data_IF_090561191202
#
_entry.id   IF_090561191202
#
_cell.length_a   1.000
_cell.length_b   1.000
_cell.length_c   1.000
_cell.angle_alpha   90.00
_cell.angle_beta   90.00
_cell.angle_gamma   90.00
#
_symmetry.space_group_name_H-M   'P 1'
#
loop_
_entity.id
_entity.type
_entity.pdbx_description
1 polymer ?
#
# COMPACT_ATOMS: atom_id res chain seq x y z
N UNK A 1 10.33 -3.44 3.69
CA UNK A 1 10.03 -3.34 2.26
C UNK A 1 8.55 -2.65 1.78
N UNK A 2 8.23 -2.10 0.93
CA UNK A 2 7.13 -1.77 0.40
C UNK A 2 6.61 -2.69 -0.85
N UNK A 3 5.10 -3.59 -0.12
CA UNK A 3 4.62 -4.51 -1.03
C UNK A 3 4.31 -3.88 -1.86
N UNK A 4 4.08 -4.30 -3.40
CA UNK A 4 3.38 -3.82 -4.11
C UNK A 4 1.91 -4.09 -4.30
N UNK A 5 0.77 -3.60 -4.47
CA UNK A 5 -0.74 -4.07 -4.30
C UNK A 5 -0.89 -5.63 -4.97
N UNK A 6 -0.19 -5.93 -6.02
CA UNK A 6 0.00 -7.07 -6.59
C UNK A 6 0.46 -8.54 -5.73
N UNK A 7 1.53 -8.23 -4.98
CA UNK A 7 2.10 -9.04 -3.89
C UNK A 7 1.02 -9.08 -2.50
N UNK A 8 0.42 -8.14 -2.18
CA UNK A 8 -0.41 -8.09 -1.28
C UNK A 8 -1.76 -9.23 -1.73
N UNK A 9 -2.21 -8.73 -2.97
CA UNK A 9 -3.05 -9.44 -3.72
C UNK A 9 -3.09 -10.99 -3.97
N UNK A 10 -1.72 -11.71 -3.76
CA UNK A 10 -0.72 -12.87 -4.26
C UNK A 10 -0.93 -13.44 -2.71
N UNK A 11 -0.87 -12.61 -1.93
CA UNK A 11 -0.76 -13.39 -0.30
C UNK A 11 -2.32 -13.46 0.57
N UNK A 12 -2.70 -12.81 -0.46
CA UNK A 12 -4.39 -12.71 -0.11
C UNK A 12 -5.03 -14.11 -0.64
N UNK A 13 -4.55 -14.40 -1.54
CA UNK A 13 -4.89 -15.41 -2.79
C UNK A 13 -4.55 -16.96 -2.10
N UNK A 14 -3.25 -16.58 -1.73
CA UNK A 14 -2.48 -17.39 -1.10
C UNK A 14 -3.12 -18.28 0.54
N UNK A 15 -3.55 -16.87 1.27
CA UNK A 15 -4.21 -17.64 2.20
C UNK A 15 -5.87 -18.22 2.08
N UNK A 16 -6.11 -17.80 0.53
CA UNK A 16 -7.54 -18.36 1.11
C UNK A 16 -7.55 -19.58 0.18
N UNK A 17 -6.69 -20.15 -0.36
CA UNK A 17 -6.51 -21.57 -1.30
C UNK A 17 -5.35 -22.05 -0.07
N UNK A 18 -5.06 -22.12 0.96
CA UNK A 18 -4.31 -22.71 1.77
C UNK A 18 -5.44 -23.23 3.29
N UNK A 19 -5.06 -24.80 2.96
CA UNK A 19 -5.65 -25.66 3.67
C UNK A 19 -5.08 -25.26 5.54
N UNK A 20 -3.74 -24.36 5.45
CA UNK A 20 -3.01 -24.22 6.58
C UNK A 20 -3.75 -23.11 7.30
N UNK A 21 -3.67 -22.95 8.64
CA UNK A 21 -4.14 -21.68 9.81
C UNK A 21 -3.95 -20.57 8.46
N UNK A 22 -4.26 -19.50 8.93
CA UNK A 22 -3.78 -17.74 8.13
C UNK A 22 -2.36 -17.47 9.17
N UNK A 23 -2.30 -18.30 10.32
CA UNK A 23 -1.35 -17.37 11.59
C UNK A 23 0.26 -18.39 11.07
N UNK A 24 -0.23 -19.60 10.10
CA UNK A 24 1.50 -20.45 9.74
C UNK A 24 1.48 -19.84 8.55
N UNK A 25 0.49 -19.45 7.51
CA UNK A 25 0.52 -18.96 6.40
C UNK A 25 1.76 -17.70 6.27
N UNK A 26 1.15 -16.83 6.94
CA UNK A 26 1.92 -15.75 7.61
C UNK A 26 2.87 -15.23 8.11
N UNK A 27 3.58 -16.26 8.84
CA UNK A 27 4.67 -16.24 10.00
C UNK A 27 5.86 -16.84 8.46
N UNK A 28 4.99 -18.17 7.82
CA UNK A 28 6.46 -18.22 6.52
C UNK A 28 5.93 -17.24 5.72
N UNK A 29 5.48 -16.46 4.92
CA UNK A 29 5.23 -15.13 4.77
C UNK A 29 6.24 -14.15 5.09
N UNK A 30 6.68 -13.94 6.60
CA UNK A 30 7.06 -12.97 7.24
C UNK A 30 6.21 -11.37 7.29
N UNK A 31 4.61 -12.01 7.19
CA UNK A 31 3.51 -10.84 7.12
C UNK A 31 3.58 -10.74 8.52
N UNK A 32 3.09 -9.30 9.15
CA UNK A 32 2.60 -9.73 10.27
C UNK A 32 0.93 -9.43 10.50
N UNK A 33 0.31 -10.17 11.28
CA UNK A 33 -0.81 -10.28 11.34
C UNK A 33 -1.91 -9.00 10.99
N UNK A 34 -0.99 -8.15 12.02
CA UNK A 34 -1.85 -6.57 11.92
C UNK A 34 -1.67 -5.98 10.31
N UNK A 35 -1.22 -6.08 10.19
CA UNK A 35 -0.86 -5.42 8.30
C UNK A 35 -1.88 -6.36 7.32
N UNK A 36 -1.68 -7.89 7.45
CA UNK A 36 -2.81 -8.72 6.43
C UNK A 36 -4.28 -8.22 6.67
N UNK A 37 -4.34 -7.58 8.37
CA UNK A 37 -6.10 -8.25 8.54
C UNK A 37 -6.14 -6.36 7.47
N UNK A 38 -5.44 -5.37 8.31
CA UNK A 38 -5.71 -4.51 7.33
C UNK A 38 -5.82 -4.36 6.03
N UNK A 39 -4.79 -5.06 4.90
CA UNK A 39 -5.39 -5.31 3.85
C UNK A 39 -6.60 -6.37 3.29
N UNK A 40 -6.90 -7.47 4.43
CA UNK A 40 -7.71 -8.15 4.07
C UNK A 40 -9.63 -7.12 3.87
N UNK A 41 -9.24 -5.89 5.04
CA UNK A 41 -10.39 -4.94 5.24
C UNK A 41 -10.61 -4.50 3.90
N UNK A 42 -9.37 -3.87 3.57
CA UNK A 42 -9.20 -2.91 2.37
C UNK A 42 -9.87 -3.65 1.61
N UNK A 43 -9.46 -4.79 1.04
CA UNK A 43 -9.71 -5.83 -0.19
C UNK A 43 -11.23 -6.04 0.11
N UNK A 44 -11.80 -6.27 1.54
CA UNK A 44 -13.50 -6.74 1.73
C UNK A 44 -14.19 -5.66 1.27
N UNK A 45 -13.30 -3.95 1.29
CA UNK A 45 -14.18 -3.22 1.17
C UNK A 45 -13.95 -2.75 -0.26
N UNK A 46 -13.13 -2.76 -0.74
CA UNK A 46 -12.83 -2.08 -1.95
C UNK A 46 -12.06 -2.68 -3.57
N UNK A 47 -12.27 -4.38 -3.22
CA UNK A 47 -11.24 -5.40 -3.80
C UNK A 47 -9.82 -4.60 -4.08
N UNK A 48 -9.69 -5.50 -5.30
CA UNK A 48 -8.35 -5.31 -5.97
C UNK A 48 -7.91 -3.95 -5.86
N UNK A 49 -8.19 -3.03 -5.64
CA UNK A 49 -7.90 -1.46 -5.59
C UNK A 49 -7.78 -0.69 -4.17
N UNK A 50 -8.41 -1.30 -3.69
CA UNK A 50 -8.11 -1.01 -2.16
C UNK A 50 -6.47 -1.39 -1.64
N UNK A 51 -6.41 -2.67 -2.18
CA UNK A 51 -4.33 -3.03 -1.91
C UNK A 51 -3.83 -2.14 -2.81
N UNK A 52 -3.72 -1.34 -3.98
CA UNK A 52 -2.97 -0.26 -4.46
C UNK A 52 -2.24 0.45 -3.43
N UNK A 53 -1.12 0.88 -3.38
CA UNK A 53 -0.63 1.57 -2.41
C UNK A 53 -1.38 3.23 -2.73
N UNK A 54 -1.55 3.07 -1.98
CA UNK A 54 -2.61 4.77 -1.86
C UNK A 54 -1.24 5.85 -2.17
N UNK A 55 -1.03 6.52 -3.05
CA UNK A 55 -0.13 7.48 -3.57
C UNK A 55 0.09 8.26 -2.28
N UNK A 56 1.03 7.70 -1.47
CA UNK A 56 1.50 9.02 -0.17
C UNK A 56 2.02 10.60 -1.26
N UNK A 57 1.40 10.86 -1.69
CA UNK A 57 1.69 12.35 -2.37
C UNK A 57 1.65 13.20 -0.95
N UNK A 58 2.96 14.16 -1.07
CA UNK A 58 3.13 15.19 0.20
C UNK A 58 1.69 15.80 0.36
N UNK A 59 1.52 15.19 1.29
CA UNK A 59 -0.24 15.04 2.08
C UNK A 59 -0.14 16.97 2.45
N UNK A 60 0.77 17.88 2.56
CA UNK A 60 0.48 19.16 3.15
C UNK A 60 2.62 19.16 2.78
N UNK A 61 3.13 20.21 1.44
CA UNK A 61 4.23 20.51 1.29
C UNK A 61 3.85 22.17 2.27
N UNK A 62 4.53 22.02 3.55
CA UNK A 62 4.63 23.25 3.78
C UNK A 62 5.42 24.23 3.16
N UNK A 63 6.12 24.03 2.18
CA UNK A 63 7.23 24.70 1.99
C UNK A 63 6.94 24.82 -0.06
N UNK A 64 5.47 24.46 -0.17
CA UNK A 64 5.08 24.68 -1.99
C UNK A 64 4.72 25.90 -2.18
N UNK A 65 6.02 26.37 -2.55
CA UNK A 65 6.25 27.48 -3.71
C UNK A 65 4.85 27.47 -4.75
N UNK A 66 3.87 28.33 -5.28
CA UNK A 66 3.21 28.60 -5.94
C UNK A 66 3.58 28.58 -7.66
N UNK A 67 3.06 27.59 -8.03
CA UNK A 67 4.15 27.40 -9.55
C UNK A 67 4.15 28.67 -10.65
N UNK A 68 3.20 30.02 -10.49
CA UNK A 68 3.94 30.85 -10.98
C UNK A 68 5.11 31.94 -10.32
N UNK A 69 5.32 31.01 -9.18
CA UNK A 69 6.82 32.22 -8.62
C UNK A 69 8.12 31.08 -9.30
N UNK A 70 7.70 29.70 -9.33
CA UNK A 70 8.67 28.94 -10.06
C UNK A 70 9.54 29.39 -11.07
N UNK A 71 8.78 29.89 -12.34
CA UNK A 71 9.38 30.45 -13.43
C UNK A 71 10.50 31.86 -13.37
N UNK A 72 9.84 32.57 -12.57
CA UNK A 72 10.86 33.71 -12.22
C UNK A 72 12.63 33.32 -11.67
N UNK A 73 12.53 32.15 -10.91
CA UNK A 73 13.75 31.75 -10.80
C UNK A 73 14.55 30.99 -11.42
N UNK A 74 14.42 30.63 -12.68
CA UNK A 74 14.82 30.10 -13.52
C UNK A 74 15.53 30.91 -14.74
N UNK A 75 15.76 31.91 -14.09
CA UNK A 75 16.03 33.25 -15.37
C UNK A 75 17.34 33.90 -14.08
N UNK A 76 18.56 32.96 -14.18
CA UNK A 76 19.53 33.84 -13.65
C UNK A 76 20.58 33.00 -14.15
#
# INVERSE_FOLDING_TARGET
MRQSGSEKLATIRLVENSELSVTATLRELGVARSTFYGWYRNYSERGAAGLLDRHSGPGFCWNRIPDPMREQVVDT
#
